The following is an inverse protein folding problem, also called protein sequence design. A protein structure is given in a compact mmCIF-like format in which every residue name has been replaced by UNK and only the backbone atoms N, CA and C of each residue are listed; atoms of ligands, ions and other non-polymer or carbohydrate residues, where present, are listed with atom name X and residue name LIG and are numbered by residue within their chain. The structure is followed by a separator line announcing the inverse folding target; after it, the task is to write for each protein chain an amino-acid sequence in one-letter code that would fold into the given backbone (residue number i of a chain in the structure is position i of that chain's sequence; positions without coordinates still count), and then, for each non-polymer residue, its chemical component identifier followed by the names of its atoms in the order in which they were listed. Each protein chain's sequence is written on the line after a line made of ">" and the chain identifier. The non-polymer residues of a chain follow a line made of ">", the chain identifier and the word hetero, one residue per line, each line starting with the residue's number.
data_IF_420965300397
#
_entry.id   IF_420965300397
#
_cell.length_a   1.000
_cell.length_b   1.000
_cell.length_c   1.000
_cell.angle_alpha   90.00
_cell.angle_beta   90.00
_cell.angle_gamma   90.00
#
_symmetry.space_group_name_H-M   'P 1'
#
loop_
_entity.id
_entity.type
_entity.pdbx_description
1 polymer ?
#
# COMPACT_ATOMS: atom_id res chain seq x y z
N UNK A 1 -3.83 31.41 7.40
CA UNK A 1 -1.82 30.78 7.94
C UNK A 1 -2.57 29.23 8.64
N UNK A 2 -1.87 28.47 8.08
CA UNK A 2 -1.79 26.74 8.76
C UNK A 2 -0.74 27.42 9.95
N UNK A 3 -1.18 26.59 10.93
CA UNK A 3 -0.51 26.86 12.02
C UNK A 3 0.68 25.44 11.93
N UNK A 4 0.26 24.85 11.25
CA UNK A 4 1.36 23.84 11.08
C UNK A 4 1.99 23.88 9.89
N UNK A 5 3.30 23.97 9.86
CA UNK A 5 4.43 24.37 9.04
C UNK A 5 5.31 23.00 8.94
N UNK A 6 4.95 21.72 8.52
CA UNK A 6 5.52 21.28 8.18
C UNK A 6 5.24 19.77 6.86
N UNK A 7 6.27 18.91 6.41
CA UNK A 7 6.29 17.70 5.15
C UNK A 7 4.97 17.13 5.90
N UNK A 8 4.55 16.80 6.96
CA UNK A 8 3.51 16.12 7.52
C UNK A 8 2.30 16.92 8.33
N UNK A 9 1.50 17.50 7.54
CA UNK A 9 0.59 18.46 8.08
C UNK A 9 -0.70 17.18 8.36
N UNK A 10 -1.34 16.59 7.49
CA UNK A 10 -2.17 15.95 7.60
C UNK A 10 -2.09 14.64 8.73
N UNK A 11 -0.78 14.46 9.27
CA UNK A 11 -0.51 13.67 10.26
C UNK A 11 -0.56 14.31 11.24
N UNK A 12 -0.42 15.12 11.63
CA UNK A 12 -0.80 16.52 13.00
C UNK A 12 -2.30 16.44 13.03
N UNK A 13 -2.81 17.05 11.91
CA UNK A 13 -4.35 17.42 12.10
C UNK A 13 -4.86 15.69 13.13
N UNK A 14 -3.91 14.59 12.25
CA UNK A 14 -4.92 13.38 12.72
C UNK A 14 -4.59 13.50 14.20
N UNK A 15 -3.75 13.43 14.38
CA UNK A 15 -3.10 13.18 16.00
C UNK A 15 -3.98 13.81 16.71
N UNK A 16 -4.05 15.37 16.39
CA UNK A 16 -4.21 16.53 17.37
C UNK A 16 -5.87 16.02 17.52
N UNK A 17 -6.83 15.16 16.20
CA UNK A 17 -8.34 15.01 16.47
C UNK A 17 -8.01 13.81 16.95
N UNK A 18 -7.16 12.29 17.08
CA UNK A 18 -7.67 11.37 17.98
C UNK A 18 -7.42 11.80 19.56
N UNK A 19 -6.33 12.56 19.82
CA UNK A 19 -6.39 13.33 20.77
C UNK A 19 -7.85 13.75 21.54
N UNK A 20 -7.88 14.68 20.93
CA UNK A 20 -9.80 15.28 21.39
C UNK A 20 -10.32 13.63 21.30
N UNK A 21 -11.04 13.26 20.47
CA UNK A 21 -11.40 12.38 20.20
C UNK A 21 -11.21 10.91 21.35
N UNK A 22 -10.13 10.65 22.04
CA UNK A 22 -10.08 9.92 23.60
C UNK A 22 -10.27 10.62 24.56
N UNK A 23 -10.31 11.68 24.56
CA UNK A 23 -11.00 12.67 25.76
C UNK A 23 -12.55 12.74 25.53
N UNK A 24 -13.10 12.24 24.35
CA UNK A 24 -15.11 12.52 24.47
C UNK A 24 -15.19 14.09 23.68
N UNK A 25 -14.14 14.44 22.86
CA UNK A 25 -14.08 15.48 22.51
C UNK A 25 -14.46 15.66 20.86
N UNK A 26 -15.10 14.58 20.79
CA UNK A 26 -15.50 14.22 18.93
C UNK A 26 -15.68 15.67 18.31
N UNK A 27 -16.67 16.77 18.77
CA UNK A 27 -17.02 17.39 17.66
C UNK A 27 -15.72 18.43 17.59
N UNK A 28 -14.83 18.83 18.34
CA UNK A 28 -13.43 18.95 18.19
C UNK A 28 -12.59 18.63 17.09
N UNK A 29 -12.64 17.07 17.54
CA UNK A 29 -12.09 16.19 16.63
C UNK A 29 -12.63 16.55 14.87
N UNK A 30 -13.82 16.53 14.71
CA UNK A 30 -14.55 16.66 13.66
C UNK A 30 -13.48 17.71 13.03
N UNK A 31 -13.77 18.72 13.62
CA UNK A 31 -13.44 20.50 13.23
C UNK A 31 -11.68 20.36 12.99
N UNK A 32 -11.23 19.92 13.68
CA UNK A 32 -9.89 19.66 13.65
C UNK A 32 -9.49 18.78 12.10
N UNK A 33 -10.06 17.71 11.64
CA UNK A 33 -9.93 17.06 10.21
C UNK A 33 -10.22 17.93 9.50
N UNK A 34 -11.60 19.14 9.80
CA UNK A 34 -12.28 19.62 8.85
C UNK A 34 -11.01 20.73 8.10
N UNK A 35 -10.20 21.19 8.61
CA UNK A 35 -9.03 21.46 8.53
C UNK A 35 -7.94 21.25 7.75
N UNK A 36 -7.76 20.10 8.18
CA UNK A 36 -6.78 19.19 7.70
C UNK A 36 -6.77 19.24 5.96
N UNK A 37 -5.67 18.85 4.94
CA UNK A 37 -5.39 19.15 3.87
C UNK A 37 -6.55 17.25 3.27
N UNK A 38 -6.64 16.51 4.10
CA UNK A 38 -6.68 15.80 3.97
C UNK A 38 -6.20 14.43 3.09
N UNK A 39 -6.26 13.11 3.35
CA UNK A 39 -5.52 12.24 2.80
C UNK A 39 -6.75 11.14 2.58
N UNK A 40 -7.27 9.40 2.36
CA UNK A 40 -7.75 8.57 2.77
C UNK A 40 -7.86 8.07 3.99
N UNK A 41 -7.13 8.23 5.15
CA UNK A 41 -7.24 8.01 6.23
C UNK A 41 -8.26 9.31 7.21
N UNK A 42 -7.58 10.20 6.89
CA UNK A 42 -8.39 11.03 7.59
C UNK A 42 -9.99 11.88 6.84
N UNK A 43 -9.87 10.89 5.76
CA UNK A 43 -11.52 10.91 5.06
C UNK A 43 -12.11 9.97 5.74
N UNK A 44 -11.78 8.73 5.84
CA UNK A 44 -12.82 7.78 6.86
C UNK A 44 -12.52 8.30 8.24
N UNK A 45 -11.76 9.03 8.89
CA UNK A 45 -11.99 8.88 9.87
C UNK A 45 -12.70 10.11 10.19
N UNK A 46 -13.36 11.09 9.93
CA UNK A 46 -14.08 11.92 9.13
C UNK A 46 -15.61 11.84 9.17
N UNK A 47 -15.67 10.41 8.33
CA UNK A 47 -16.75 9.71 7.97
C UNK A 47 -17.13 8.60 9.35
N UNK A 48 -16.17 8.58 9.78
CA UNK A 48 -16.46 7.63 11.51
C UNK A 48 -17.06 8.57 12.06
N UNK A 49 -16.62 9.54 12.36
CA UNK A 49 -16.66 10.33 13.50
C UNK A 49 -18.28 11.10 13.34
N UNK A 50 -18.80 11.20 12.12
CA UNK A 50 -20.06 11.95 11.90
C UNK A 50 -21.00 10.60 12.05
N UNK A 51 -20.76 9.57 11.56
CA UNK A 51 -21.19 8.69 11.04
C UNK A 51 -22.16 8.59 9.53
N UNK A 52 -21.56 9.40 8.77
CA UNK A 52 -22.03 9.96 7.70
C UNK A 52 -21.80 8.90 6.43
N UNK A 53 -22.46 8.38 5.69
CA UNK A 53 -22.45 7.51 4.34
C UNK A 53 -22.08 8.55 3.00
N UNK A 54 -22.37 9.54 2.95
CA UNK A 54 -21.94 10.18 2.05
C UNK A 54 -20.70 10.59 2.26
N UNK A 55 -19.77 10.79 3.17
CA UNK A 55 -18.22 11.29 3.75
C UNK A 55 -17.69 9.44 3.55
N UNK A 56 -18.33 8.47 3.95
CA UNK A 56 -17.85 7.04 3.74
C UNK A 56 -17.58 6.58 2.01
N UNK A 57 -18.82 7.32 1.29
CA UNK A 57 -18.71 7.25 0.28
C UNK A 57 -17.54 7.69 -0.56
N UNK A 58 -17.56 9.00 -0.23
CA UNK A 58 -16.30 9.96 -0.58
C UNK A 58 -14.92 8.95 -0.18
N UNK A 59 -14.71 8.74 1.25
CA UNK A 59 -13.73 8.14 1.42
C UNK A 59 -13.31 6.51 0.92
N UNK A 60 -14.41 5.93 0.19
CA UNK A 60 -14.08 4.78 -0.56
C UNK A 60 -13.43 4.98 -1.71
N UNK A 61 -14.16 6.49 -2.74
CA UNK A 61 -13.13 6.29 -3.78
C UNK A 61 -11.69 7.87 -3.67
N UNK A 62 -11.05 7.61 -2.57
CA UNK A 62 -10.21 8.47 -1.91
C UNK A 62 -8.87 7.54 -2.61
N UNK A 63 -7.44 7.98 -2.97
CA UNK A 63 -6.40 8.13 -3.21
C UNK A 63 -5.86 7.64 -1.92
N UNK A 64 -5.19 5.84 -2.03
CA UNK A 64 -4.59 5.90 -0.99
C UNK A 64 -3.18 5.44 -1.25
N UNK A 65 -2.75 6.11 -2.38
CA UNK A 65 -1.13 6.44 -2.67
C UNK A 65 -0.61 6.93 -1.75
N UNK A 66 0.47 6.07 -1.00
CA UNK A 66 1.36 6.95 0.10
C UNK A 66 0.87 7.11 1.24
N UNK A 67 -0.57 6.77 1.54
CA UNK A 67 -1.44 6.40 3.08
C UNK A 67 -0.82 5.32 3.28
N UNK A 68 -0.14 5.64 4.86
CA UNK A 68 0.89 4.07 5.63
C UNK A 68 0.21 4.59 6.97
N UNK A 69 -1.06 3.99 7.16
CA UNK A 69 -1.80 4.15 8.65
C UNK A 69 -0.57 3.38 9.50
N UNK A 70 -0.52 3.89 11.11
CA UNK A 70 -0.22 2.42 11.66
C UNK A 70 -0.41 2.56 12.98
N UNK A 71 -1.19 3.42 13.14
CA UNK A 71 -2.07 4.24 14.70
C UNK A 71 -3.17 2.65 14.96
N UNK A 72 -3.07 2.41 15.80
CA UNK A 72 -4.08 1.39 16.73
C UNK A 72 -5.42 1.68 16.77
N UNK A 73 -5.55 3.35 17.08
CA UNK A 73 -7.14 4.40 17.26
C UNK A 73 -7.49 4.43 15.75
N UNK A 74 -6.99 4.15 14.90
CA UNK A 74 -7.31 3.97 13.17
C UNK A 74 -8.19 2.32 13.00
N UNK A 75 -7.78 1.48 13.74
CA UNK A 75 -8.97 -0.43 13.71
C UNK A 75 -9.81 0.11 13.99
N UNK A 76 -10.66 1.21 14.78
CA UNK A 76 -12.18 0.64 14.73
C UNK A 76 -12.70 1.53 13.75
N UNK A 77 -11.57 2.40 13.02
CA UNK A 77 -12.50 3.29 12.12
C UNK A 77 -12.57 2.54 10.69
N UNK A 78 -11.34 1.56 10.22
CA UNK A 78 -11.31 0.74 9.32
C UNK A 78 -12.41 -0.59 9.51
N UNK A 79 -12.77 -0.72 10.36
CA UNK A 79 -13.43 -2.00 10.77
C UNK A 79 -14.89 -1.42 10.60
N UNK A 80 -15.33 -0.27 11.01
CA UNK A 80 -16.87 0.65 10.80
C UNK A 80 -16.71 0.61 9.15
N UNK A 81 -15.93 0.91 8.74
CA UNK A 81 -16.02 1.07 7.03
C UNK A 81 -16.03 0.02 6.39
N UNK A 82 -14.99 -1.35 6.78
CA UNK A 82 -15.48 -2.06 6.23
C UNK A 82 -16.86 -3.07 6.59
N UNK A 83 -17.21 -2.69 7.43
CA UNK A 83 -18.94 -3.28 7.94
C UNK A 83 -19.91 -2.74 7.49
N UNK A 84 -19.57 -1.28 6.92
CA UNK A 84 -20.67 -0.16 6.28
C UNK A 84 -20.73 -0.45 4.96
N UNK A 85 -19.70 -0.19 3.84
CA UNK A 85 -19.44 -0.41 2.81
C UNK A 85 -19.17 -1.70 1.83
N UNK A 86 -17.77 -2.69 3.00
CA UNK A 86 -16.97 -3.33 2.64
C UNK A 86 -16.12 -3.19 1.09
N UNK A 87 -15.87 -1.86 1.29
CA UNK A 87 -14.84 -1.48 0.15
C UNK A 87 -12.98 -1.66 0.40
N UNK A 88 -12.60 -2.28 -0.41
CA UNK A 88 -11.31 -2.79 -0.30
C UNK A 88 -10.42 -1.92 0.08
N UNK A 89 -10.41 -0.75 -0.37
CA UNK A 89 -10.05 0.40 0.66
C UNK A 89 -9.59 -0.11 2.05
N UNK A 90 -10.80 0.60 2.54
CA UNK A 90 -10.60 0.21 4.14
C UNK A 90 -10.09 -0.93 4.69
N UNK A 91 -10.01 -2.21 3.63
CA UNK A 91 -10.04 -3.50 4.31
C UNK A 91 -8.22 -3.11 3.94
N UNK A 92 -7.55 -2.91 3.33
CA UNK A 92 -6.10 -2.70 2.69
C UNK A 92 -5.47 -1.73 3.65
N UNK A 93 -6.03 -0.39 4.45
CA UNK A 93 -5.48 0.41 4.93
C UNK A 93 -5.76 0.21 6.62
N UNK A 94 -6.95 -1.01 6.87
CA UNK A 94 -6.46 -1.91 7.90
C UNK A 94 -5.61 -3.14 8.10
N UNK A 95 -5.24 -3.73 6.66
CA UNK A 95 -4.07 -4.37 6.88
C UNK A 95 -2.44 -3.83 6.92
N UNK A 96 -2.81 -2.46 6.34
CA UNK A 96 -1.40 -1.46 6.80
C UNK A 96 -1.16 -1.74 8.17
N UNK A 97 -2.03 -1.19 9.16
CA UNK A 97 -2.13 -1.00 10.41
C UNK A 97 -1.53 -2.48 11.05
N UNK A 98 -2.32 -3.30 10.85
CA UNK A 98 -1.94 -4.76 11.37
C UNK A 98 -0.14 -4.77 10.64
N UNK A 99 0.08 -4.84 9.58
CA UNK A 99 1.50 -5.19 9.45
C UNK A 99 2.00 -3.78 9.79
N UNK A 100 1.99 -2.88 10.20
CA UNK A 100 3.23 -1.95 10.74
C UNK A 100 3.23 -2.46 12.35
N UNK A 101 2.37 -3.33 13.01
CA UNK A 101 2.41 -4.02 14.31
C UNK A 101 3.08 -4.84 14.15
N UNK A 102 3.62 -5.47 13.44
CA UNK A 102 4.21 -7.41 13.12
C UNK A 102 2.64 -7.98 12.90
N UNK A 103 1.78 -7.76 12.88
CA UNK A 103 0.30 -8.93 12.89
C UNK A 103 0.02 -9.26 11.67
N UNK A 104 1.35 -9.95 10.65
CA UNK A 104 1.60 -10.44 9.69
C UNK A 104 0.16 -11.23 9.21
N UNK A 105 -0.67 -12.11 9.92
CA UNK A 105 -1.86 -13.09 9.83
C UNK A 105 -2.89 -12.41 9.33
N UNK A 106 -3.14 -11.65 10.50
CA UNK A 106 -4.11 -11.05 9.96
C UNK A 106 -4.44 -9.88 8.68
N UNK A 107 -3.46 -9.06 8.56
CA UNK A 107 -3.20 -8.21 7.28
C UNK A 107 -3.19 -9.16 6.39
N UNK A 108 -2.54 -10.56 5.82
CA UNK A 108 -2.42 -11.23 4.93
C UNK A 108 -3.89 -11.63 4.78
N UNK A 109 -4.74 -11.50 5.62
CA UNK A 109 -6.27 -12.67 5.67
C UNK A 109 -7.48 -11.53 5.21
N UNK A 110 -6.95 -10.10 5.84
CA UNK A 110 -7.60 -8.84 4.95
C UNK A 110 -7.77 -9.01 3.93
N UNK A 111 -6.45 -9.36 3.44
CA UNK A 111 -5.83 -8.86 1.72
C UNK A 111 -6.58 -10.12 1.01
N UNK A 112 -6.26 -10.99 1.50
CA UNK A 112 -6.56 -12.41 0.79
C UNK A 112 -8.56 -12.27 0.47
N UNK A 113 -8.30 -11.72 1.32
CA UNK A 113 -10.45 -11.50 1.12
C UNK A 113 -11.01 -10.67 0.30
N UNK A 114 -10.09 -9.88 0.07
CA UNK A 114 -10.06 -8.92 -1.22
C UNK A 114 -9.81 -9.05 -2.46
N UNK A 115 -9.66 -10.64 -2.95
CA UNK A 115 -8.92 -11.36 -4.45
C UNK A 115 -8.42 -10.84 -4.72
N UNK A 116 -8.87 -10.49 -6.33
CA UNK A 116 -8.77 -9.69 -7.39
C UNK A 116 -8.99 -8.40 -7.93
N UNK A 117 -10.24 -8.01 -6.82
CA UNK A 117 -10.53 -6.78 -6.46
C UNK A 117 -10.75 -5.39 -6.96
N UNK A 118 -9.17 -5.11 -6.15
CA UNK A 118 -8.64 -3.86 -6.55
C UNK A 118 -7.90 -3.71 -7.64
N UNK A 119 -8.04 -2.20 -7.88
CA UNK A 119 -7.26 -2.13 -9.20
C UNK A 119 -5.53 -0.95 -8.96
N UNK A 120 -4.93 -1.88 -7.73
CA UNK A 120 -4.17 -0.99 -7.06
C UNK A 120 -2.61 -1.89 -6.70
N UNK A 121 -1.75 -1.38 -7.48
CA UNK A 121 -0.48 -2.34 -7.53
C UNK A 121 -0.01 -2.53 -5.86
N UNK A 122 0.36 -1.07 -5.39
CA UNK A 122 0.81 -1.68 -4.51
C UNK A 122 -0.24 -2.75 -3.09
N UNK A 123 -1.34 -3.17 -3.59
CA UNK A 123 -2.18 -3.63 -2.57
C UNK A 123 -1.41 -5.12 -3.14
N UNK A 124 -1.04 -5.65 -4.23
CA UNK A 124 -0.62 -7.00 -4.83
C UNK A 124 0.67 -6.85 -4.13
N UNK A 125 1.87 -5.74 -3.87
CA UNK A 125 2.73 -6.24 -3.87
C UNK A 125 2.77 -5.88 -2.10
N UNK A 126 1.99 -5.70 -1.35
CA UNK A 126 2.08 -6.05 0.14
C UNK A 126 1.78 -7.34 0.22
N UNK A 127 0.35 -7.42 -0.37
CA UNK A 127 -0.31 -9.17 -0.76
C UNK A 127 1.53 -10.08 -0.61
N UNK A 128 1.65 -10.11 -1.87
CA UNK A 128 2.90 -10.66 -1.88
C UNK A 128 4.07 -10.76 -0.76
N UNK A 129 3.97 -9.78 -0.06
CA UNK A 129 5.41 -9.91 0.76
C UNK A 129 4.71 -10.38 2.23
N UNK A 130 3.37 -10.85 1.94
CA UNK A 130 3.12 -11.09 3.57
C UNK A 130 3.22 -12.91 3.15
N UNK A 131 3.07 -12.90 1.69
CA UNK A 131 1.89 -14.73 1.33
C UNK A 131 3.28 -15.77 0.89
N UNK A 132 2.95 -16.59 1.90
CA UNK A 132 3.76 -17.82 2.36
C UNK A 132 3.74 -18.75 0.67
N UNK A 133 2.68 -18.82 0.18
CA UNK A 133 2.49 -19.47 -0.88
C UNK A 133 3.12 -19.13 -2.17
N UNK A 134 4.38 -19.25 -2.76
CA UNK A 134 4.82 -19.30 -3.78
C UNK A 134 4.10 -18.87 -5.46
N UNK A 135 3.32 -19.74 -5.52
CA UNK A 135 2.47 -19.53 -6.47
C UNK A 135 1.18 -18.34 -6.26
N UNK A 136 1.04 -17.90 -5.33
CA UNK A 136 0.24 -17.14 -4.54
C UNK A 136 1.04 -15.92 -5.25
N UNK A 137 2.04 -15.73 -4.51
CA UNK A 137 3.36 -14.54 -4.38
C UNK A 137 3.51 -14.25 -5.45
N UNK A 138 4.25 -15.45 -6.57
CA UNK A 138 3.73 -14.75 -8.06
C UNK A 138 2.94 -14.16 -8.69
N UNK A 139 1.50 -15.08 -8.52
CA UNK A 139 0.97 -13.75 -9.24
C UNK A 139 0.50 -12.82 -8.85
N UNK A 140 0.56 -12.16 -7.61
CA UNK A 140 0.58 -10.98 -7.18
C UNK A 140 1.34 -10.11 -7.17
N UNK A 141 2.87 -10.28 -7.56
CA UNK A 141 3.83 -9.54 -7.95
C UNK A 141 3.63 -9.13 -9.55
N UNK A 142 3.17 -10.35 -10.41
CA UNK A 142 2.86 -10.17 -11.83
C UNK A 142 1.72 -9.21 -11.49
N UNK A 143 1.03 -9.47 -11.16
CA UNK A 143 -0.49 -8.76 -11.01
C UNK A 143 0.11 -7.20 -10.76
N UNK A 144 0.92 -6.98 -9.76
CA UNK A 144 1.40 -4.91 -9.99
C UNK A 144 2.11 -5.12 -11.12
N UNK A 145 2.86 -5.95 -11.46
CA UNK A 145 3.21 -5.09 -12.63
C UNK A 145 2.71 -4.92 -14.12
N UNK A 146 1.45 -5.66 -13.88
CA UNK A 146 0.56 -6.02 -14.95
C UNK A 146 -0.16 -4.26 -15.10
N UNK A 147 -0.40 -4.20 -13.38
CA UNK A 147 -1.54 -3.05 -12.89
C UNK A 147 -0.71 -1.18 -13.39
N UNK A 148 0.77 -1.37 -13.66
CA UNK A 148 1.67 -0.62 -13.28
C UNK A 148 2.94 -0.85 -14.06
N UNK A 149 3.02 -1.13 -15.04
CA UNK A 149 4.29 -1.44 -15.80
C UNK A 149 5.53 -0.32 -15.81
N UNK A 150 5.30 0.63 -15.67
CA UNK A 150 6.15 1.56 -15.81
C UNK A 150 7.15 2.30 -14.18
N UNK A 151 6.15 1.25 -13.30
CA UNK A 151 6.62 1.85 -11.93
C UNK A 151 7.81 0.94 -11.66
N UNK A 152 9.03 1.04 -11.66
CA UNK A 152 10.19 0.24 -11.57
C UNK A 152 10.28 -0.49 -10.49
N UNK A 153 10.14 -0.25 -9.46
CA UNK A 153 9.86 -1.11 -8.21
C UNK A 153 8.56 -2.57 -8.12
N UNK A 154 8.19 -2.54 -8.81
CA UNK A 154 7.25 -3.84 -9.20
C UNK A 154 7.91 -5.04 -9.88
N UNK A 155 8.45 -4.43 -11.35
CA UNK A 155 9.11 -5.59 -12.25
C UNK A 155 10.63 -5.49 -10.92
N UNK A 156 11.41 -4.88 -10.06
CA UNK A 156 12.04 -5.40 -9.39
C UNK A 156 11.94 -6.09 -8.20
N UNK A 157 10.72 -5.91 -7.47
CA UNK A 157 10.24 -7.31 -6.90
C UNK A 157 10.04 -8.26 -7.62
N UNK A 158 9.42 -8.26 -8.61
CA UNK A 158 9.02 -9.85 -9.19
C UNK A 158 10.43 -10.43 -9.27
N UNK A 159 11.70 -9.42 -10.06
CA UNK A 159 12.69 -10.17 -10.62
C UNK A 159 13.55 -10.25 -9.51
N UNK A 160 13.52 -10.40 -8.17
CA UNK A 160 14.53 -10.61 -7.03
C UNK A 160 13.29 -11.90 -6.07
N UNK A 161 11.74 -11.98 -6.67
CA UNK A 161 11.12 -13.18 -6.26
C UNK A 161 12.05 -14.60 -7.53
N UNK A 162 12.22 -14.23 -8.59
CA UNK A 162 12.80 -15.41 -9.39
C UNK A 162 13.68 -15.59 -8.86
N UNK A 163 14.96 -14.79 -8.49
CA UNK A 163 16.16 -14.97 -7.92
C UNK A 163 16.34 -15.65 -6.87
N UNK A 164 15.57 -15.07 -6.11
CA UNK A 164 15.17 -16.07 -4.54
C UNK A 164 14.70 -17.34 -4.64
N UNK A 165 14.06 -17.71 -5.79
CA UNK A 165 13.52 -18.79 -5.64
C UNK A 165 14.51 -19.98 -7.16
N UNK A 166 15.43 -19.08 -7.53
CA UNK A 166 16.58 -19.86 -8.85
C UNK A 166 15.92 -19.67 -9.87
N UNK A 167 14.64 -19.37 -10.05
CA UNK A 167 13.80 -18.99 -11.39
C UNK A 167 14.84 -18.43 -12.37
N UNK A 168 15.87 -18.31 -12.11
CA UNK A 168 16.92 -17.33 -13.10
C UNK A 168 16.31 -16.60 -14.52
N UNK A 169 16.23 -17.67 -15.17
CA UNK A 169 15.74 -17.52 -16.34
C UNK A 169 14.61 -16.07 -16.30
N UNK A 170 13.44 -16.63 -15.68
CA UNK A 170 12.09 -15.81 -15.59
C UNK A 170 13.16 -14.08 -15.10
N UNK A 171 13.32 -14.53 -14.31
CA UNK A 171 14.58 -12.47 -13.37
C UNK A 171 14.89 -12.42 -14.46
N UNK A 172 15.63 -12.79 -15.66
CA UNK A 172 16.36 -12.19 -16.48
C UNK A 172 14.97 -11.55 -17.72
N UNK A 173 14.45 -12.34 -18.04
CA UNK A 173 13.41 -11.88 -18.61
C UNK A 173 12.51 -10.80 -18.21
N UNK A 174 12.05 -10.36 -17.11
CA UNK A 174 11.70 -9.93 -16.51
C UNK A 174 12.14 -8.45 -16.62
N UNK A 175 13.54 -8.15 -15.94
CA UNK A 175 14.31 -7.48 -16.07
C UNK A 175 15.19 -6.66 -17.35
N UNK A 176 15.34 -7.35 -17.86
CA UNK A 176 15.47 -7.25 -19.79
C UNK A 176 14.29 -6.31 -20.08
N UNK A 177 12.74 -6.92 -20.10
CA UNK A 177 12.34 -6.46 -20.64
C UNK A 177 11.74 -4.62 -19.73
N UNK A 178 12.07 -4.75 -18.90
CA UNK A 178 11.80 -3.44 -18.15
C UNK A 178 13.43 -2.36 -18.62
N UNK A 179 14.37 -3.17 -18.78
CA UNK A 179 15.66 -2.24 -18.95
C UNK A 179 15.59 -1.56 -20.57
N UNK A 180 15.32 -2.29 -20.97
CA UNK A 180 14.29 -2.23 -22.77
C UNK A 180 13.76 -0.66 -22.58
N UNK A 181 12.66 -0.83 -21.68
CA UNK A 181 11.78 0.42 -22.11
C UNK A 181 12.54 1.31 -20.91
N UNK A 182 13.27 1.39 -20.11
CA UNK A 182 13.66 2.39 -19.11
C UNK A 182 15.09 1.97 -18.99
N UNK A 183 15.81 3.27 -20.45
CA UNK A 183 17.20 3.29 -20.30
C UNK A 183 17.62 4.27 -19.68
N UNK A 184 18.83 4.26 -19.15
CA UNK A 184 19.87 4.54 -17.92
C UNK A 184 19.44 5.03 -16.56
N UNK A 185 18.88 3.75 -16.17
CA UNK A 185 18.38 3.58 -14.68
C UNK A 185 19.27 3.17 -13.98
N UNK A 186 19.78 3.26 -13.11
CA UNK A 186 21.33 3.13 -12.24
C UNK A 186 20.74 1.50 -11.94
N UNK A 187 19.45 1.43 -10.73
CA UNK A 187 18.84 0.42 -10.24
C UNK A 187 18.68 -0.50 -10.89
N UNK A 188 17.97 -0.39 -12.20
CA UNK A 188 17.38 -1.59 -13.05
C UNK A 188 18.86 -2.24 -13.62
N UNK A 189 19.41 -1.43 -14.12
CA UNK A 189 20.99 -1.70 -14.86
C UNK A 189 21.83 -2.51 -13.58
N UNK A 190 21.81 -2.17 -12.46
CA UNK A 190 22.60 -3.05 -11.61
C UNK A 190 21.83 -4.55 -11.29
N UNK A 191 20.36 -4.49 -11.15
CA UNK A 191 19.73 -5.54 -11.19
C UNK A 191 19.93 -6.77 -12.46
N UNK A 192 19.92 -5.71 -13.42
CA UNK A 192 20.21 -6.56 -15.07
C UNK A 192 21.71 -7.40 -14.75
N UNK A 193 22.58 -7.05 -14.59
CA UNK A 193 24.15 -7.22 -14.53
C UNK A 193 23.83 -8.57 -13.29
N UNK A 194 23.04 -8.58 -12.07
CA UNK A 194 23.20 -9.16 -11.27
C UNK A 194 21.64 -10.97 -11.73
N UNK A 195 20.86 -10.26 -12.56
CA UNK A 195 20.45 -11.64 -13.30
C UNK A 195 21.43 -12.14 -14.51
N UNK A 196 21.98 -11.51 -15.24
CA UNK A 196 23.02 -12.17 -15.97
C UNK A 196 24.18 -13.40 -15.43
N UNK A 197 24.20 -12.63 -14.07
CA UNK A 197 25.39 -13.03 -13.81
C UNK A 197 25.26 -14.08 -13.03
N UNK A 198 23.81 -14.68 -12.65
CA UNK A 198 22.68 -15.63 -12.26
C UNK A 198 22.72 -16.62 -13.35
N UNK A 199 22.35 -16.35 -14.39
CA UNK A 199 22.34 -17.10 -15.48
C UNK A 199 23.48 -17.06 -16.17
N UNK A 200 24.82 -17.50 -15.38
CA UNK A 200 26.08 -17.21 -15.96
C UNK A 200 26.79 -16.68 -18.08
N UNK A 201 25.70 -15.75 -17.71
CA UNK A 201 25.76 -14.91 -19.15
C UNK A 201 26.81 -13.79 -19.37
N UNK A 202 28.21 -14.10 -18.35
CA UNK A 202 29.14 -13.25 -18.12
C UNK A 202 29.68 -12.23 -19.37
N UNK A 203 29.52 -12.49 -20.27
CA UNK A 203 29.39 -11.48 -21.35
C UNK A 203 29.06 -10.24 -21.95
N UNK A 204 27.50 -10.63 -21.55
CA UNK A 204 26.82 -9.83 -21.12
C UNK A 204 26.31 -8.57 -20.30
N UNK A 205 27.06 -9.12 -18.85
CA UNK A 205 27.14 -8.42 -18.11
C UNK A 205 28.31 -7.26 -17.83
#
# INVERSE_FOLDING_TARGET
>A
QSLIRNEMAVQNYLELAIWYYSIGQVGRAEKVLSMSPGDAETAYWRAYLSQDRELLEKADVSDVSFVFPFREESVPVFEWAMKESGNWRSAYLLALVHYSRNNDAEALELLRKQGREPDFAPFYITRASLEPDKTLQEADYRRAVALDGAEWRYAHALTRFYMRHSENRKALSVIEEFSRRKRNHFPTETLLVRALICNEEYGAA
#
